data_IF_095367739310
#
_entry.id   IF_095367739310
#
_cell.length_a   1.000
_cell.length_b   1.000
_cell.length_c   1.000
_cell.angle_alpha   90.00
_cell.angle_beta   90.00
_cell.angle_gamma   90.00
#
_symmetry.space_group_name_H-M   'P 1'
#
loop_
_entity.id
_entity.type
_entity.pdbx_description
1 polymer ?
#
# COMPACT_ATOMS: atom_id res chain seq x y z
N UNK A 1 -44.52 16.26 -75.70
CA UNK A 1 -43.82 14.85 -75.35
C UNK A 1 -42.52 15.30 -74.89
N UNK A 2 -42.52 16.22 -73.76
CA UNK A 2 -43.00 15.14 -72.36
C UNK A 2 -41.54 14.95 -71.88
N UNK A 3 -41.17 15.91 -70.75
CA UNK A 3 -40.03 16.01 -69.87
C UNK A 3 -40.90 15.88 -68.69
N UNK A 4 -40.79 13.99 -68.31
CA UNK A 4 -41.45 13.70 -67.14
C UNK A 4 -40.33 14.04 -65.98
N UNK A 5 -40.96 15.02 -64.86
CA UNK A 5 -40.67 15.04 -63.67
C UNK A 5 -40.62 13.85 -62.61
N UNK A 6 -39.58 13.48 -62.20
CA UNK A 6 -39.90 12.36 -61.14
C UNK A 6 -39.53 13.13 -59.61
N UNK A 7 -40.24 12.63 -58.24
CA UNK A 7 -40.31 13.52 -57.46
C UNK A 7 -39.31 13.25 -55.97
N UNK A 8 -38.76 14.66 -55.28
CA UNK A 8 -38.16 14.02 -54.49
C UNK A 8 -38.39 13.06 -53.33
N UNK A 9 -38.21 12.18 -53.06
CA UNK A 9 -38.41 11.65 -51.91
C UNK A 9 -37.70 12.22 -50.74
N UNK A 10 -38.54 12.48 -49.67
CA UNK A 10 -38.09 13.02 -48.42
C UNK A 10 -37.76 11.72 -47.54
N UNK A 11 -36.07 11.85 -47.51
CA UNK A 11 -35.64 11.07 -46.23
C UNK A 11 -35.98 11.59 -44.77
N UNK A 12 -36.75 10.70 -44.10
CA UNK A 12 -36.97 10.64 -42.53
C UNK A 12 -36.21 10.37 -42.00
N UNK A 13 -35.37 11.50 -40.85
CA UNK A 13 -34.17 10.92 -39.82
C UNK A 13 -34.37 9.17 -38.99
N UNK A 14 -33.97 8.27 -39.29
CA UNK A 14 -34.05 6.76 -38.47
C UNK A 14 -33.09 7.12 -37.06
N UNK A 15 -33.70 6.70 -36.27
CA UNK A 15 -33.50 6.88 -34.88
C UNK A 15 -32.04 6.13 -34.78
N UNK A 16 -31.26 5.84 -33.64
CA UNK A 16 -30.38 5.11 -33.16
C UNK A 16 -28.69 5.62 -33.24
N UNK A 17 -28.24 6.40 -32.68
CA UNK A 17 -26.67 6.58 -32.30
C UNK A 17 -26.37 5.67 -30.65
N UNK A 18 -26.28 4.82 -30.60
CA UNK A 18 -25.99 3.88 -29.59
C UNK A 18 -24.79 4.89 -28.32
N UNK A 19 -24.89 5.07 -27.14
CA UNK A 19 -24.39 6.41 -26.62
C UNK A 19 -22.82 5.75 -26.57
N UNK A 20 -21.84 6.29 -26.60
CA UNK A 20 -20.39 6.17 -26.18
C UNK A 20 -20.15 5.74 -24.95
N UNK A 21 -20.32 4.41 -24.34
CA UNK A 21 -19.96 3.79 -23.54
C UNK A 21 -18.87 3.69 -22.84
N UNK A 22 -18.81 4.46 -22.07
CA UNK A 22 -17.45 4.92 -20.67
C UNK A 22 -17.05 3.56 -20.30
N UNK A 23 -15.80 2.99 -19.98
CA UNK A 23 -15.44 1.80 -20.21
C UNK A 23 -15.44 1.66 -18.11
N UNK A 24 -16.09 2.61 -17.48
CA UNK A 24 -16.35 2.64 -15.95
C UNK A 24 -17.23 1.36 -15.84
N UNK A 25 -17.07 0.52 -14.26
CA UNK A 25 -17.82 -0.47 -13.79
C UNK A 25 -19.43 -0.05 -13.84
N UNK A 26 -20.16 -0.71 -14.69
CA UNK A 26 -22.01 -0.22 -14.50
C UNK A 26 -22.11 0.42 -13.24
N UNK A 27 -23.24 1.59 -13.05
CA UNK A 27 -23.63 1.99 -11.80
C UNK A 27 -25.23 0.84 -11.74
N UNK A 28 -24.65 -0.09 -11.26
CA UNK A 28 -25.12 -1.18 -10.64
C UNK A 28 -26.73 -0.15 -10.42
N UNK A 29 -27.51 -0.06 -11.02
CA UNK A 29 -28.35 0.72 -10.59
C UNK A 29 -29.79 -0.47 -9.55
N UNK A 30 -29.57 -0.47 -8.63
CA UNK A 30 -30.42 -0.88 -7.49
C UNK A 30 -31.97 -0.35 -7.80
N UNK A 31 -32.74 -0.79 -8.79
CA UNK A 31 -34.05 -0.35 -8.73
C UNK A 31 -34.74 -1.32 -7.50
N UNK A 32 -34.96 -0.04 -7.18
CA UNK A 32 -36.06 -0.50 -5.54
C UNK A 32 -37.10 -1.25 -6.04
N UNK A 33 -37.89 -2.82 -5.77
CA UNK A 33 -38.87 -3.05 -5.74
C UNK A 33 -39.38 -1.97 -4.33
N UNK A 34 -40.71 -1.75 -3.98
CA UNK A 34 -41.04 -1.41 -3.15
C UNK A 34 -41.91 -2.51 -2.18
N UNK A 35 -40.84 -3.14 -1.92
CA UNK A 35 -41.45 -4.33 -1.01
C UNK A 35 -40.97 -5.16 0.22
N UNK A 36 -39.66 -5.10 -0.01
CA UNK A 36 -38.64 -6.37 1.00
C UNK A 36 -37.87 -5.42 2.15
N UNK A 37 -38.36 -5.85 3.25
CA UNK A 37 -37.66 -5.48 4.23
C UNK A 37 -36.68 -6.06 4.42
N UNK A 38 -35.62 -5.32 4.98
CA UNK A 38 -34.26 -5.74 5.44
C UNK A 38 -33.41 -6.60 4.62
N UNK A 39 -32.83 -6.02 3.85
CA UNK A 39 -31.27 -6.32 2.98
C UNK A 39 -30.91 -4.52 2.80
N UNK A 40 -29.54 -4.76 3.18
CA UNK A 40 -28.79 -3.63 2.62
C UNK A 40 -27.74 -3.61 1.60
N UNK A 41 -28.77 -3.47 0.67
CA UNK A 41 -28.49 -2.90 -1.06
C UNK A 41 -26.98 -1.91 -1.11
N UNK A 42 -25.58 -2.25 -0.46
CA UNK A 42 -25.00 -1.77 -0.80
C UNK A 42 -24.25 -1.60 -2.05
N UNK A 43 -23.84 -0.08 -2.39
CA UNK A 43 -22.88 -0.23 -3.59
C UNK A 43 -22.04 -0.75 -3.57
N UNK A 44 -21.83 -2.11 -4.09
CA UNK A 44 -20.28 -2.84 -3.65
C UNK A 44 -19.65 -2.04 -5.41
N UNK A 45 -18.62 -1.33 -4.41
CA UNK A 45 -17.45 -0.71 -4.73
C UNK A 45 -16.35 -1.49 -5.67
N UNK A 46 -16.79 -1.94 -7.17
CA UNK A 46 -16.00 -2.78 -7.79
C UNK A 46 -14.98 -1.78 -8.51
N UNK A 47 -14.08 -2.29 -8.13
CA UNK A 47 -12.70 -1.18 -8.54
C UNK A 47 -12.52 -2.17 -10.15
N UNK A 48 -11.97 -1.40 -10.83
CA UNK A 48 -11.56 -1.70 -11.89
C UNK A 48 -10.29 -1.21 -12.59
N UNK A 49 -9.29 -2.28 -12.43
CA UNK A 49 -8.30 -1.77 -13.14
C UNK A 49 -8.30 -1.12 -14.20
N UNK A 50 -7.93 -0.10 -14.92
CA UNK A 50 -7.69 0.40 -16.58
C UNK A 50 -6.18 0.36 -17.18
N UNK A 51 -5.89 -0.79 -17.80
CA UNK A 51 -4.75 -0.80 -18.72
C UNK A 51 -4.44 0.41 -19.27
N UNK A 52 -3.00 0.67 -19.07
CA UNK A 52 -2.38 1.31 -19.95
C UNK A 52 -2.80 1.82 -21.26
N UNK A 53 -2.62 2.45 -22.63
CA UNK A 53 -2.65 2.59 -23.92
C UNK A 53 -1.40 2.11 -24.17
N UNK A 54 -0.95 1.41 -25.39
CA UNK A 54 0.55 0.69 -26.08
C UNK A 54 1.28 2.29 -26.42
N UNK A 55 2.49 2.46 -26.01
CA UNK A 55 3.52 3.35 -26.17
C UNK A 55 4.11 3.35 -27.32
N UNK A 56 4.04 4.42 -28.24
CA UNK A 56 4.96 3.80 -29.19
C UNK A 56 6.36 4.21 -28.85
N UNK A 57 7.28 3.47 -29.22
CA UNK A 57 8.55 3.06 -29.29
C UNK A 57 9.44 4.29 -29.72
N UNK A 58 9.18 5.36 -30.16
CA UNK A 58 9.76 6.44 -30.82
C UNK A 58 10.66 6.77 -30.22
N UNK A 59 12.24 7.17 -30.26
CA UNK A 59 13.32 7.87 -30.41
C UNK A 59 13.70 6.72 -28.74
N UNK A 60 14.10 5.92 -28.46
CA UNK A 60 15.35 5.86 -27.67
C UNK A 60 16.64 5.73 -27.54
N UNK A 61 17.16 6.44 -27.00
CA UNK A 61 18.61 6.73 -26.83
C UNK A 61 19.60 5.23 -27.17
N UNK A 62 20.47 5.66 -27.87
CA UNK A 62 21.35 4.25 -28.22
C UNK A 62 22.21 3.75 -26.97
N UNK A 63 22.69 2.35 -26.74
CA UNK A 63 23.48 1.96 -25.20
C UNK A 63 24.67 3.13 -25.30
N UNK A 64 25.23 3.64 -24.42
CA UNK A 64 26.33 4.31 -24.05
C UNK A 64 27.73 3.56 -24.02
N UNK A 65 28.90 3.48 -24.21
CA UNK A 65 29.68 2.40 -23.71
C UNK A 65 30.25 3.27 -22.78
N UNK A 66 30.17 2.48 -21.62
CA UNK A 66 30.56 2.66 -19.88
C UNK A 66 32.07 2.10 -19.86
N UNK A 67 32.71 3.40 -19.59
CA UNK A 67 34.59 2.90 -19.43
C UNK A 67 34.87 1.94 -18.12
N UNK A 68 35.66 0.99 -18.03
CA UNK A 68 35.73 0.18 -17.31
C UNK A 68 36.35 1.46 -16.16
N UNK A 69 35.56 0.78 -14.69
CA UNK A 69 35.80 1.70 -13.54
C UNK A 69 36.98 1.06 -13.19
N UNK A 70 37.67 2.11 -12.61
CA UNK A 70 38.80 1.82 -11.68
C UNK A 70 38.84 1.45 -10.51
N UNK A 71 38.89 0.47 -10.44
CA UNK A 71 38.59 -0.99 -8.97
C UNK A 71 39.37 -0.46 -7.93
N UNK A 72 39.05 0.23 -6.96
CA UNK A 72 40.42 0.64 -5.51
C UNK A 72 40.17 -0.76 -5.18
N UNK A 73 41.57 -1.06 -4.73
CA UNK A 73 42.60 -2.22 -3.92
C UNK A 73 42.75 -1.64 -2.42
N UNK A 74 42.56 -2.72 -1.50
CA UNK A 74 42.80 -2.36 -0.63
C UNK A 74 44.41 -2.72 0.11
N UNK A 75 44.81 -2.07 0.83
CA UNK A 75 46.62 -2.78 0.81
C UNK A 75 46.11 -3.47 2.50
N UNK A 76 47.45 -4.25 2.18
CA UNK A 76 47.33 -4.80 3.44
C UNK A 76 47.84 -3.77 4.99
N UNK A 77 48.49 -2.74 4.86
CA UNK A 77 48.52 -1.66 5.90
C UNK A 77 47.14 -1.39 6.35
N UNK A 78 46.05 -0.95 5.53
CA UNK A 78 44.78 -0.85 5.02
C UNK A 78 43.66 -2.03 5.70
N UNK A 79 44.35 -3.12 5.48
CA UNK A 79 43.51 -4.12 5.94
C UNK A 79 43.40 -4.75 8.07
N UNK A 80 44.38 -4.29 7.85
CA UNK A 80 45.31 -4.37 9.07
C UNK A 80 45.00 -3.56 9.97
N UNK A 81 44.76 -2.35 9.40
CA UNK A 81 44.69 -0.64 10.37
C UNK A 81 42.65 -1.03 10.64
N UNK A 82 41.92 -1.43 9.36
CA UNK A 82 40.49 -2.02 9.53
C UNK A 82 40.23 -2.73 10.61
N UNK A 83 41.04 -3.89 10.94
CA UNK A 83 40.43 -5.02 11.66
C UNK A 83 41.26 -4.21 13.22
N UNK A 84 42.37 -3.72 13.08
CA UNK A 84 42.67 -3.40 14.56
C UNK A 84 41.82 -2.09 15.22
N UNK A 85 41.12 -1.09 14.14
CA UNK A 85 39.91 -0.45 14.82
C UNK A 85 38.62 -1.21 14.91
N UNK A 86 38.39 -2.09 14.18
CA UNK A 86 36.86 -3.26 14.66
C UNK A 86 37.09 -3.47 15.86
N UNK A 87 38.53 -4.50 15.84
CA UNK A 87 38.49 -5.42 17.26
C UNK A 87 38.59 -3.75 18.67
N UNK A 88 39.57 -2.81 17.94
CA UNK A 88 39.81 -1.73 19.40
C UNK A 88 37.93 -1.04 19.79
N UNK A 89 37.11 -0.74 18.87
CA UNK A 89 35.59 -0.83 19.08
C UNK A 89 35.10 -1.83 20.15
N UNK A 90 35.43 -2.82 20.09
CA UNK A 90 34.70 -3.86 20.57
C UNK A 90 35.20 -4.44 22.17
N UNK A 91 34.57 -4.67 23.34
CA UNK A 91 35.35 -4.97 24.37
C UNK A 91 35.80 -6.56 24.20
N UNK A 92 35.03 -8.07 23.55
CA UNK A 92 34.96 -8.67 23.15
C UNK A 92 36.16 -9.70 22.65
N UNK A 93 37.03 -8.84 22.40
CA UNK A 93 38.13 -8.89 21.64
C UNK A 93 39.50 -8.31 21.92
N UNK A 94 40.47 -9.36 22.36
CA UNK A 94 41.71 -8.95 22.17
C UNK A 94 42.66 -7.84 21.45
N UNK A 95 42.97 -7.19 21.04
CA UNK A 95 43.88 -6.66 20.10
C UNK A 95 45.40 -6.96 20.07
N UNK A 96 45.94 -8.12 20.95
CA UNK A 96 47.14 -8.78 20.69
C UNK A 96 47.45 -9.61 19.09
N UNK A 97 46.04 -10.18 18.90
CA UNK A 97 46.42 -10.78 17.78
C UNK A 97 45.73 -9.68 16.53
N UNK A 98 44.95 -8.90 16.56
CA UNK A 98 45.32 -7.79 15.23
C UNK A 98 46.48 -7.15 15.17
N UNK A 99 47.05 -6.82 16.31
CA UNK A 99 48.44 -5.89 16.12
C UNK A 99 49.54 -6.71 15.56
N UNK A 100 49.52 -8.35 16.25
CA UNK A 100 50.65 -9.19 16.01
C UNK A 100 50.72 -10.35 14.85
N UNK A 101 49.17 -10.18 14.59
CA UNK A 101 49.03 -11.45 13.22
C UNK A 101 50.14 -11.10 12.00
N UNK A 102 50.66 -12.29 11.61
CA UNK A 102 51.11 -12.27 9.90
C UNK A 102 50.73 -12.63 9.12
N UNK A 103 50.10 -11.89 7.39
CA UNK A 103 49.88 -11.81 6.67
C UNK A 103 50.66 -13.64 6.18
N UNK A 104 49.90 -13.72 5.88
CA UNK A 104 50.20 -15.59 4.69
C UNK A 104 49.92 -15.00 3.68
N UNK A 105 48.45 -14.52 3.25
CA UNK A 105 48.25 -14.18 1.77
C UNK A 105 47.03 -12.98 2.10
N UNK A 106 47.04 -12.22 0.76
CA UNK A 106 45.88 -10.75 0.52
C UNK A 106 45.67 -11.27 -0.67
N UNK A 107 44.28 -11.52 -0.80
CA UNK A 107 43.96 -11.56 -1.94
C UNK A 107 42.52 -10.40 -2.56
N UNK A 108 42.78 -9.36 -3.09
CA UNK A 108 42.65 -8.13 -3.70
C UNK A 108 41.55 -9.08 -4.76
N UNK A 109 39.77 -8.34 -4.82
CA UNK A 109 38.72 -8.82 -5.67
C UNK A 109 37.80 -7.74 -5.44
N UNK A 110 36.76 -7.76 -6.39
CA UNK A 110 35.91 -6.93 -5.85
C UNK A 110 34.21 -7.62 -6.23
N UNK A 111 33.29 -7.15 -5.36
CA UNK A 111 32.10 -7.90 -5.37
C UNK A 111 31.07 -6.59 -6.38
N UNK A 112 30.13 -6.43 -6.97
CA UNK A 112 28.94 -5.84 -7.50
C UNK A 112 27.69 -6.26 -6.99
N UNK A 113 27.61 -4.68 -7.01
CA UNK A 113 25.74 -4.64 -6.58
C UNK A 113 25.21 -4.04 -7.56
N UNK A 114 24.37 -4.61 -8.69
CA UNK A 114 23.64 -4.12 -9.32
C UNK A 114 21.74 -3.63 -8.81
N UNK A 115 21.56 -2.82 -9.11
CA UNK A 115 19.84 -2.43 -8.68
C UNK A 115 19.73 -1.56 -10.21
N UNK A 116 18.06 -2.22 -10.00
CA UNK A 116 17.29 -1.80 -11.06
C UNK A 116 15.87 -1.15 -10.24
N UNK A 117 15.83 0.09 -10.75
CA UNK A 117 14.09 0.15 -10.50
C UNK A 117 13.76 0.98 -11.03
N UNK A 118 12.21 0.86 -11.49
CA UNK A 118 10.93 1.24 -12.45
C UNK A 118 9.96 1.66 -11.61
N UNK A 119 9.92 2.92 -12.10
CA UNK A 119 9.45 3.77 -11.68
C UNK A 119 7.20 3.84 -12.29
N UNK A 120 6.26 3.25 -11.99
CA UNK A 120 5.55 3.27 -13.15
C UNK A 120 4.30 3.84 -12.48
N UNK A 121 3.20 3.87 -13.30
CA UNK A 121 1.77 4.82 -12.76
C UNK A 121 0.92 3.66 -13.22
N UNK A 122 -0.33 3.13 -12.00
CA UNK A 122 -1.43 2.21 -12.64
C UNK A 122 -2.67 3.02 -12.31
N UNK A 123 -4.05 3.10 -12.80
CA UNK A 123 -5.22 3.34 -12.62
C UNK A 123 -6.00 2.27 -12.77
N UNK A 124 -6.65 3.15 -12.05
CA UNK A 124 -7.84 2.31 -11.33
C UNK A 124 -9.43 3.38 -11.04
N UNK A 125 -10.74 2.62 -11.28
CA UNK A 125 -11.66 3.57 -11.30
C UNK A 125 -12.81 2.79 -10.04
N UNK A 126 -13.24 3.54 -9.66
CA UNK A 126 -14.59 2.98 -8.91
C UNK A 126 -15.78 4.13 -8.36
N UNK A 127 -17.39 3.61 -8.59
CA UNK A 127 -17.85 4.71 -7.85
C UNK A 127 -17.49 5.19 -6.74
N UNK A 128 -17.78 6.56 -6.20
CA UNK A 128 -17.68 7.14 -4.83
C UNK A 128 -18.95 8.02 -4.91
N UNK A 129 -19.11 8.61 -4.15
CA UNK A 129 -20.11 9.20 -3.12
C UNK A 129 -20.09 10.42 -1.69
N UNK A 130 -20.25 11.65 -2.41
CA UNK A 130 -20.54 12.16 -0.93
C UNK A 130 -21.85 13.08 -0.78
N UNK A 131 -21.99 13.77 0.37
CA UNK A 131 -23.04 13.93 0.66
C UNK A 131 -23.66 15.30 -0.07
N UNK A 132 -24.80 14.84 -0.80
CA UNK A 132 -25.29 16.40 -1.34
C UNK A 132 -25.68 17.47 -0.76
N UNK A 133 -24.78 18.71 -0.71
CA UNK A 133 -25.27 20.05 0.31
C UNK A 133 -25.28 20.84 -0.98
N UNK A 134 -25.78 20.87 -1.88
CA UNK A 134 -25.46 22.08 -2.77
C UNK A 134 -24.52 22.00 -3.73
N UNK A 135 -23.74 21.62 -3.79
CA UNK A 135 -22.42 21.41 -4.77
C UNK A 135 -23.04 21.62 -6.50
N UNK A 136 -21.92 22.65 -7.12
CA UNK A 136 -22.66 22.06 -8.46
C UNK A 136 -22.25 20.82 -9.05
N UNK A 137 -23.24 20.36 -9.88
CA UNK A 137 -23.36 18.82 -10.24
C UNK A 137 -22.34 18.89 -11.90
N UNK A 138 -21.66 18.28 -12.11
CA UNK A 138 -20.91 17.88 -13.47
C UNK A 138 -21.26 16.73 -13.96
N UNK A 139 -22.30 16.99 -14.48
CA UNK A 139 -22.99 15.32 -14.80
C UNK A 139 -23.21 14.99 -16.67
N UNK A 140 -23.45 13.98 -16.99
CA UNK A 140 -23.59 13.67 -18.46
C UNK A 140 -24.03 14.77 -19.79
N UNK A 141 -24.80 16.19 -18.98
CA UNK A 141 -25.58 17.09 -19.71
C UNK A 141 -24.06 18.01 -20.74
N UNK A 142 -22.64 18.23 -19.26
CA UNK A 142 -22.00 19.14 -19.52
C UNK A 142 -20.83 18.33 -20.79
N UNK A 143 -20.72 17.14 -21.22
CA UNK A 143 -20.19 16.50 -22.44
C UNK A 143 -20.00 15.02 -22.00
N UNK A 144 -19.33 14.14 -22.86
CA UNK A 144 -18.86 13.24 -22.54
C UNK A 144 -17.46 12.67 -21.40
N UNK A 145 -17.42 11.93 -21.00
CA UNK A 145 -16.61 11.50 -19.93
C UNK A 145 -15.21 11.08 -20.24
N UNK A 146 -14.44 11.63 -19.86
CA UNK A 146 -12.75 11.39 -20.66
C UNK A 146 -12.63 10.04 -20.16
N UNK A 147 -11.99 9.16 -21.08
CA UNK A 147 -11.14 8.33 -20.99
C UNK A 147 -9.88 8.83 -19.63
N UNK A 148 -9.89 7.51 -18.73
CA UNK A 148 -9.18 7.24 -17.82
C UNK A 148 -7.66 8.10 -18.05
N UNK A 149 -7.23 7.21 -18.89
CA UNK A 149 -6.01 7.60 -18.80
C UNK A 149 -5.62 9.28 -20.00
N UNK A 150 -6.70 9.61 -20.52
CA UNK A 150 -6.38 11.06 -21.18
C UNK A 150 -6.60 11.80 -19.92
N UNK A 151 -7.17 11.70 -18.57
CA UNK A 151 -7.04 12.59 -17.26
C UNK A 151 -5.38 13.33 -16.84
N UNK A 152 -5.35 13.85 -16.88
CA UNK A 152 -3.93 14.38 -16.61
C UNK A 152 -3.53 14.10 -14.87
N UNK A 153 -2.32 13.49 -15.05
CA UNK A 153 -1.81 13.09 -13.69
C UNK A 153 -0.51 12.77 -14.03
N UNK A 154 0.13 13.71 -12.77
CA UNK A 154 1.79 13.70 -12.71
C UNK A 154 2.31 13.43 -11.42
N UNK A 155 3.13 12.23 -11.06
CA UNK A 155 3.38 12.76 -9.94
C UNK A 155 4.73 13.74 -9.06
N UNK A 156 4.47 13.89 -7.62
CA UNK A 156 4.78 14.36 -6.76
C UNK A 156 6.41 14.63 -6.77
N UNK A 157 6.83 13.34 -7.08
CA UNK A 157 8.36 13.04 -7.35
C UNK A 157 8.42 11.72 -7.60
N UNK A 158 9.60 11.66 -8.53
CA UNK A 158 9.75 10.22 -9.38
C UNK A 158 10.18 9.17 -8.73
N UNK A 159 9.87 8.24 -8.55
CA UNK A 159 10.73 7.21 -7.95
C UNK A 159 10.35 7.17 -5.86
N UNK A 160 9.08 7.36 -5.71
CA UNK A 160 8.43 7.87 -4.51
C UNK A 160 6.88 7.53 -4.93
N UNK A 161 6.82 6.16 -3.77
CA UNK A 161 5.43 5.57 -3.55
C UNK A 161 4.29 6.84 -3.22
N UNK A 162 3.08 7.04 -3.79
CA UNK A 162 2.24 7.66 -3.84
C UNK A 162 0.84 7.58 -4.65
N UNK A 163 0.10 8.25 -3.96
CA UNK A 163 -1.59 7.51 -5.02
C UNK A 163 -2.73 9.35 -5.01
N UNK A 164 -3.25 9.96 -6.08
CA UNK A 164 -4.03 10.94 -5.67
C UNK A 164 -5.29 10.22 -6.54
N UNK A 165 -6.09 10.84 -6.19
CA UNK A 165 -7.46 10.62 -6.54
C UNK A 165 -7.98 11.64 -7.37
N UNK A 166 -9.29 11.51 -8.12
CA UNK A 166 -9.81 12.15 -8.94
C UNK A 166 -11.15 12.05 -9.60
N UNK A 167 -12.37 13.21 -9.50
CA UNK A 167 -13.28 12.75 -9.80
C UNK A 167 -13.29 13.23 -11.61
N UNK A 168 -13.78 12.09 -12.39
CA UNK A 168 -13.91 12.02 -13.68
C UNK A 168 -15.05 13.13 -14.09
N UNK A 169 -14.40 14.06 -15.05
CA UNK A 169 -15.07 14.94 -15.47
C UNK A 169 -16.66 14.11 -16.12
N UNK A 170 -18.01 14.78 -15.68
CA UNK A 170 -19.19 14.50 -16.86
C UNK A 170 -19.36 13.63 -15.70
N UNK A 171 -19.34 12.95 -15.14
CA UNK A 171 -20.05 11.67 -14.22
C UNK A 171 -20.96 11.72 -13.15
N UNK A 172 -20.50 12.67 -12.53
CA UNK A 172 -21.37 12.96 -11.66
C UNK A 172 -23.00 13.34 -12.01
N UNK A 173 -23.77 12.54 -10.63
CA UNK A 173 -25.26 12.74 -10.26
C UNK A 173 -25.80 12.90 -8.71
N UNK A 174 -26.81 13.41 -9.06
CA UNK A 174 -27.55 13.23 -7.91
C UNK A 174 -28.14 11.92 -7.63
N UNK A 175 -28.22 11.14 -6.59
CA UNK A 175 -28.89 10.16 -6.13
C UNK A 175 -29.32 9.81 -4.47
N UNK A 176 -30.62 9.67 -4.41
CA UNK A 176 -31.26 9.59 -3.27
C UNK A 176 -29.77 8.54 -2.55
N UNK A 177 -29.93 8.61 -1.18
CA UNK A 177 -29.11 8.09 -0.45
C UNK A 177 -29.01 6.57 -0.01
N UNK A 178 -28.59 5.68 -0.30
CA UNK A 178 -29.17 4.56 -0.38
C UNK A 178 -29.09 4.17 1.08
N UNK A 179 -28.61 4.52 1.94
CA UNK A 179 -28.66 4.07 3.39
C UNK A 179 -29.65 4.52 3.79
N UNK A 180 -30.34 5.32 3.53
CA UNK A 180 -31.61 6.09 4.13
C UNK A 180 -32.63 6.12 3.05
N UNK A 181 -32.28 5.71 2.01
CA UNK A 181 -33.73 5.97 0.79
C UNK A 181 -34.18 6.87 0.39
N UNK A 182 -33.18 7.98 0.56
CA UNK A 182 -33.88 9.80 0.67
C UNK A 182 -34.36 10.08 1.85
N UNK A 183 -34.82 9.79 2.72
CA UNK A 183 -35.39 10.01 4.35
C UNK A 183 -34.16 11.05 4.78
N UNK A 184 -32.78 10.88 4.93
CA UNK A 184 -31.74 11.65 5.54
C UNK A 184 -31.98 10.79 7.12
N UNK A 185 -33.16 10.13 7.31
CA UNK A 185 -32.80 9.66 8.59
C UNK A 185 -33.12 8.00 8.31
N UNK A 186 -32.28 6.96 9.79
CA UNK A 186 -32.65 5.51 9.99
C UNK A 186 -33.52 5.56 11.19
N UNK A 187 -34.01 4.44 10.33
CA UNK A 187 -35.03 3.72 11.62
C UNK A 187 -33.97 3.71 13.22
N UNK A 188 -34.28 4.05 14.47
CA UNK A 188 -32.91 3.77 15.31
C UNK A 188 -33.22 2.05 15.56
N UNK A 189 -31.89 1.23 15.71
CA UNK A 189 -31.41 -0.10 15.44
C UNK A 189 -31.99 -0.36 16.91
N UNK A 190 -32.11 0.32 18.16
CA UNK A 190 -32.77 -0.02 19.18
C UNK A 190 -33.79 -0.25 20.19
N UNK A 191 -34.58 0.75 19.18
CA UNK A 191 -36.00 0.45 19.46
C UNK A 191 -36.78 0.31 18.20
N UNK A 192 -36.31 0.27 16.52
CA UNK A 192 -36.60 -0.05 15.86
C UNK A 192 -37.73 0.81 15.38
N UNK A 193 -37.90 2.06 15.49
CA UNK A 193 -38.61 3.31 15.62
C UNK A 193 -40.19 3.48 16.68
N UNK A 194 -40.02 2.68 17.95
CA UNK A 194 -41.17 2.19 18.86
C UNK A 194 -40.61 3.52 19.75
N UNK A 195 -40.10 4.52 19.63
CA UNK A 195 -39.09 5.58 20.42
C UNK A 195 -38.79 4.99 22.01
N UNK A 196 -39.38 3.72 22.41
CA UNK A 196 -39.33 3.22 23.55
C UNK A 196 -38.15 1.65 23.83
N UNK A 197 -37.51 1.61 24.55
CA UNK A 197 -36.89 -0.31 24.81
C UNK A 197 -37.36 -0.63 26.24
N UNK A 198 -37.13 -1.73 26.46
CA UNK A 198 -37.45 -2.73 27.49
C UNK A 198 -36.39 -2.07 28.56
N UNK A 199 -37.25 -1.97 29.46
CA UNK A 199 -36.34 -1.48 31.07
C UNK A 199 -35.42 -2.30 31.28
N UNK A 200 -34.82 -2.41 31.41
CA UNK A 200 -33.44 -3.62 31.59
C UNK A 200 -33.97 -3.53 32.98
N UNK A 201 -33.97 -3.02 34.14
CA UNK A 201 -34.03 -2.82 35.19
C UNK A 201 -34.91 -3.72 35.77
N UNK A 202 -36.48 -4.18 35.00
CA UNK A 202 -37.22 -5.18 35.30
C UNK A 202 -37.78 -6.14 34.14
N UNK A 203 -36.56 -6.18 33.28
CA UNK A 203 -36.66 -6.98 32.02
C UNK A 203 -37.98 -6.89 31.33
N UNK A 204 -38.74 -5.41 31.45
CA UNK A 204 -39.66 -5.44 30.86
C UNK A 204 -41.18 -5.12 31.70
N UNK A 205 -41.41 -5.93 32.71
CA UNK A 205 -42.16 -6.33 33.41
C UNK A 205 -43.05 -4.97 33.96
N UNK A 206 -42.27 -3.54 34.22
CA UNK A 206 -42.98 -2.88 35.09
C UNK A 206 -42.57 -2.91 36.20
N UNK A 207 -42.16 -4.22 37.14
CA UNK A 207 -42.28 -4.70 38.50
C UNK A 207 -40.96 -5.58 38.89
N UNK A 208 -40.75 -5.60 40.02
CA UNK A 208 -39.51 -6.13 40.76
C UNK A 208 -39.67 -6.48 42.21
N UNK A 209 -39.47 -7.64 42.40
CA UNK A 209 -39.51 -8.22 43.44
C UNK A 209 -38.89 -7.80 44.55
N UNK A 210 -38.84 -6.99 45.75
CA UNK A 210 -38.12 -7.17 46.46
C UNK A 210 -38.18 -8.10 47.62
N UNK A 211 -37.66 -8.03 48.82
CA UNK A 211 -37.52 -8.67 49.69
C UNK A 211 -37.27 -7.58 51.13
N UNK A 212 -38.67 -8.01 51.87
CA UNK A 212 -38.58 -7.59 53.12
C UNK A 212 -37.91 -8.53 53.89
N UNK A 213 -37.15 -7.76 55.07
CA UNK A 213 -36.85 -8.79 56.43
C UNK A 213 -37.69 -7.90 57.49
N UNK A 214 -38.86 -8.49 57.98
CA UNK A 214 -39.05 -8.35 58.98
C UNK A 214 -38.99 -8.40 60.27
N UNK A 215 -37.61 -7.92 60.69
CA UNK A 215 -37.29 -8.60 62.52
C UNK A 215 -38.13 -8.20 63.15
N UNK A 216 -39.22 -9.53 63.39
CA UNK A 216 -39.51 -9.52 64.90
C UNK A 216 -38.88 -9.76 66.37
N UNK A 217 -38.97 -8.97 67.22
CA UNK A 217 -38.39 -9.46 68.33
C UNK A 217 -39.22 -10.35 69.30
N UNK A 218 -39.38 -11.12 68.89
CA UNK A 218 -39.67 -12.52 69.55
C UNK A 218 -38.79 -13.55 69.58
N UNK A 219 -38.58 -14.39 70.68
CA UNK A 219 -37.50 -15.49 71.47
C UNK A 219 -37.51 -16.48 70.41
N UNK A 220 -38.00 -16.82 69.36
CA UNK A 220 -37.76 -17.64 68.45
C UNK A 220 -37.55 -17.03 66.88
N UNK A 221 -36.35 -17.59 66.50
CA UNK A 221 -35.74 -17.35 64.93
C UNK A 221 -36.48 -17.83 64.29
N UNK A 222 -37.19 -17.40 63.60
CA UNK A 222 -37.88 -17.56 62.56
C UNK A 222 -37.68 -16.49 61.27
N UNK A 223 -36.91 -16.87 60.20
CA UNK A 223 -36.78 -16.12 59.22
C UNK A 223 -37.99 -16.04 57.90
N UNK A 224 -39.21 -15.47 58.22
CA UNK A 224 -39.81 -15.43 57.14
C UNK A 224 -39.30 -14.46 55.71
N UNK A 225 -39.56 -14.82 54.94
CA UNK A 225 -39.06 -14.05 53.78
C UNK A 225 -40.34 -13.63 52.68
N UNK A 226 -40.85 -12.43 53.03
CA UNK A 226 -42.26 -11.94 52.47
C UNK A 226 -41.47 -11.72 51.19
N UNK A 227 -41.85 -11.63 49.62
CA UNK A 227 -41.40 -11.34 48.49
C UNK A 227 -42.66 -10.32 48.42
N UNK A 228 -42.31 -9.05 48.39
CA UNK A 228 -43.67 -7.99 47.60
C UNK A 228 -43.00 -7.51 46.02
N UNK A 229 -44.18 -7.29 45.44
CA UNK A 229 -43.60 -6.91 43.86
C UNK A 229 -44.26 -5.06 44.07
N UNK A 230 -43.03 -4.70 43.77
CA UNK A 230 -43.02 -2.98 43.82
C UNK A 230 -42.74 -2.66 42.17
N UNK A 231 -43.72 -1.23 42.21
CA UNK A 231 -43.25 -0.80 40.73
C UNK A 231 -41.99 -0.49 40.23
N UNK A 232 -41.44 -0.69 39.40
CA UNK A 232 -39.83 -0.84 39.13
C UNK A 232 -39.55 1.21 38.97
N UNK A 233 -38.98 1.59 40.00
CA UNK A 233 -38.76 2.99 39.92
C UNK A 233 -38.27 3.08 38.76
N UNK A 234 -37.30 2.61 37.88
CA UNK A 234 -36.50 3.11 36.76
C UNK A 234 -37.44 3.35 35.84
N UNK A 235 -38.83 2.60 35.80
CA UNK A 235 -39.46 3.08 34.40
C UNK A 235 -41.02 3.23 35.23
N UNK A 236 -41.05 3.60 36.24
CA UNK A 236 -42.16 4.13 36.64
C UNK A 236 -43.90 3.16 36.70
N UNK A 237 -43.39 1.62 36.64
CA UNK A 237 -44.41 0.54 36.46
C UNK A 237 -44.54 0.24 35.05
N UNK A 238 -44.25 1.22 33.92
CA UNK A 238 -44.14 0.66 32.57
C UNK A 238 -44.29 -0.08 31.92
N UNK A 239 -42.78 -1.03 32.20
CA UNK A 239 -41.91 -1.56 31.82
C UNK A 239 -41.40 -1.24 30.61
N UNK A 240 -41.30 0.33 30.07
CA UNK A 240 -40.41 0.87 29.17
C UNK A 240 -39.85 2.16 29.56
N UNK A 241 -38.48 2.35 28.92
CA UNK A 241 -38.09 3.36 29.07
C UNK A 241 -37.88 4.13 27.57
N UNK A 242 -37.93 5.62 28.02
CA UNK A 242 -37.32 6.41 26.49
C UNK A 242 -35.84 5.82 25.83
N UNK A 243 -36.01 5.37 24.99
CA UNK A 243 -34.86 4.77 24.03
C UNK A 243 -33.33 5.55 24.03
N UNK A 244 -32.45 5.66 24.73
CA UNK A 244 -31.25 7.05 25.31
C UNK A 244 -30.75 7.02 23.75
N UNK A 245 -30.47 6.08 22.27
CA UNK A 245 -29.84 6.07 21.57
C UNK A 245 -30.65 6.73 20.21
N UNK A 246 -31.78 6.99 20.49
CA UNK A 246 -32.43 8.27 19.59
C UNK A 246 -33.26 9.05 20.26
N UNK A 247 -33.05 8.89 21.38
CA UNK A 247 -33.53 10.15 22.39
C UNK A 247 -34.97 10.20 22.58
N UNK A 248 -36.34 9.13 22.20
CA UNK A 248 -37.07 9.08 21.84
C UNK A 248 -38.11 9.20 20.63
N UNK A 249 -36.97 9.97 19.52
CA UNK A 249 -37.28 10.45 18.47
C UNK A 249 -37.80 9.28 17.47
N UNK A 250 -37.37 7.53 17.94
CA UNK A 250 -37.41 6.52 16.82
C UNK A 250 -36.76 6.62 15.41
N UNK A 251 -35.88 7.32 15.72
CA UNK A 251 -34.88 7.29 14.14
C UNK A 251 -33.31 8.34 14.67
N UNK A 252 -32.57 7.35 13.63
CA UNK A 252 -31.06 8.23 14.32
C UNK A 252 -30.79 8.90 13.09
N UNK A 253 -29.98 9.97 12.96
CA UNK A 253 -29.13 10.33 11.55
C UNK A 253 -28.62 9.97 10.45
N UNK A 254 -28.90 9.53 9.48
CA UNK A 254 -27.85 8.79 8.78
C UNK A 254 -26.72 9.32 8.28
N UNK A 255 -25.43 9.13 8.92
CA UNK A 255 -24.02 8.68 8.82
C UNK A 255 -23.61 9.13 7.43
N UNK A 256 -24.12 8.22 6.06
CA UNK A 256 -23.98 8.43 4.99
C UNK A 256 -23.74 9.83 4.04
N UNK A 257 -25.52 9.92 4.74
CA UNK A 257 -25.68 11.44 3.87
C UNK A 257 -26.07 12.72 4.96
N UNK A 258 -25.57 12.50 5.83
CA UNK A 258 -25.35 13.82 7.24
C UNK A 258 -26.79 14.30 6.68
N UNK A 259 -28.28 13.50 7.26
CA UNK A 259 -29.41 14.06 7.17
C UNK A 259 -29.66 14.97 6.07
N UNK A 260 -28.89 14.81 4.93
CA UNK A 260 -29.44 15.17 3.42
C UNK A 260 -30.54 14.43 2.66
N UNK A 261 -30.21 12.98 2.70
CA UNK A 261 -31.11 12.46 2.21
C UNK A 261 -30.90 12.02 0.56
N UNK A 262 -29.89 12.93 0.37
CA UNK A 262 -29.54 13.08 -1.45
C UNK A 262 -27.29 12.94 -1.12
N UNK A 263 -27.25 12.33 -1.98
CA UNK A 263 -25.98 11.85 -2.06
C UNK A 263 -25.23 12.49 -3.96
N UNK A 264 -24.65 13.43 -3.88
CA UNK A 264 -23.43 13.07 -5.09
C UNK A 264 -22.94 12.29 -5.38
N UNK A 265 -23.28 11.36 -6.60
CA UNK A 265 -22.42 9.73 -6.93
C UNK A 265 -21.74 10.62 -8.12
N UNK A 266 -20.61 10.12 -8.48
CA UNK A 266 -19.54 10.29 -9.56
C UNK A 266 -18.35 9.04 -9.68
N UNK A 267 -17.80 8.95 -10.94
CA UNK A 267 -16.80 7.86 -11.14
C UNK A 267 -15.59 8.09 -10.48
N UNK A 268 -14.57 7.77 -9.94
CA UNK A 268 -13.48 8.25 -9.08
C UNK A 268 -12.34 7.62 -10.06
N UNK A 269 -11.47 8.03 -10.29
CA UNK A 269 -9.77 7.94 -10.90
C UNK A 269 -9.11 7.83 -9.40
N UNK A 270 -8.33 6.61 -9.12
CA UNK A 270 -7.27 6.48 -8.28
C UNK A 270 -6.20 6.38 -9.32
N UNK A 271 -5.01 7.26 -9.13
CA UNK A 271 -3.75 6.87 -9.55
C UNK A 271 -2.78 6.92 -8.98
N UNK A 272 -2.14 5.48 -8.75
CA UNK A 272 -1.04 5.00 -8.46
C UNK A 272 0.43 4.92 -9.04
N UNK A 273 1.17 5.99 -8.08
CA UNK A 273 2.84 5.91 -8.64
C UNK A 273 3.36 4.77 -7.67
N UNK A 274 4.35 3.81 -8.10
CA UNK A 274 4.83 3.06 -7.47
C UNK A 274 6.28 2.55 -7.78
N UNK A 275 7.34 2.56 -7.02
CA UNK A 275 8.84 2.26 -7.34
C UNK A 275 8.49 0.76 -7.25
N UNK A 276 9.11 0.10 -8.18
CA UNK A 276 9.73 -1.66 -8.04
C UNK A 276 11.30 -1.64 -8.29
N UNK A 277 11.24 -2.62 -7.26
CA UNK A 277 13.11 -2.62 -7.18
C UNK A 277 13.35 -4.03 -7.43
N UNK A 278 14.24 -4.48 -8.35
CA UNK A 278 15.14 -5.99 -7.92
C UNK A 278 16.63 -5.14 -8.07
N UNK A 279 17.34 -6.43 -7.26
CA UNK A 279 18.90 -6.44 -7.28
C UNK A 279 19.37 -7.27 -7.29
N UNK A 280 20.53 -7.55 -8.05
CA UNK A 280 21.62 -8.55 -7.85
C UNK A 280 23.03 -8.24 -7.49
N UNK A 281 23.46 -9.12 -6.25
CA UNK A 281 25.04 -9.25 -5.92
C UNK A 281 25.94 -10.29 -6.62
N UNK A 282 26.96 -9.71 -7.33
CA UNK A 282 27.76 -10.67 -7.66
C UNK A 282 29.20 -10.86 -6.87
N UNK A 283 29.32 -11.53 -6.19
CA UNK A 283 30.51 -11.78 -5.11
C UNK A 283 31.16 -13.34 -4.72
N UNK A 284 32.04 -13.54 -5.34
CA UNK A 284 32.96 -14.70 -5.61
C UNK A 284 33.77 -15.47 -4.54
N UNK A 285 33.52 -14.93 -3.00
CA UNK A 285 34.49 -15.00 -1.60
C UNK A 285 33.36 -15.76 -0.87
N UNK A 286 34.05 -16.41 0.46
CA UNK A 286 33.16 -16.76 1.20
C UNK A 286 32.33 -15.37 2.52
N UNK A 287 32.53 -13.84 1.58
CA UNK A 287 31.44 -12.94 2.61
C UNK A 287 30.29 -12.71 2.06
N UNK A 288 29.22 -12.64 3.14
CA UNK A 288 28.01 -12.76 2.69
C UNK A 288 27.53 -11.71 1.76
N UNK A 289 26.60 -12.36 1.24
CA UNK A 289 25.78 -11.35 0.35
C UNK A 289 25.43 -9.77 0.79
N UNK A 290 24.43 -10.02 1.77
CA UNK A 290 24.08 -9.34 2.40
C UNK A 290 24.63 -8.31 3.65
N UNK A 291 26.34 -8.04 3.70
CA UNK A 291 27.18 -7.30 3.73
C UNK A 291 27.39 -6.46 2.78
N UNK A 292 27.56 -7.20 1.30
CA UNK A 292 27.75 -6.10 0.17
C UNK A 292 26.85 -5.29 -0.13
N UNK A 293 25.30 -5.92 0.22
CA UNK A 293 24.25 -4.43 0.01
C UNK A 293 24.62 -3.33 0.51
N UNK A 294 24.66 -3.80 2.19
CA UNK A 294 24.86 -2.18 2.74
C UNK A 294 26.35 -1.35 2.88
N UNK A 295 27.91 -2.44 2.64
CA UNK A 295 28.30 -1.50 2.48
C UNK A 295 29.06 -0.25 1.56
N UNK A 296 29.74 0.51 1.87
CA UNK A 296 30.32 1.61 0.52
C UNK A 296 30.81 0.85 -0.77
N UNK A 297 30.94 1.85 -1.41
CA UNK A 297 31.49 1.37 -2.68
C UNK A 297 31.51 2.70 -4.35
N UNK A 298 32.29 2.67 -4.82
CA UNK A 298 32.14 3.27 -6.27
C UNK A 298 31.14 3.06 -6.89
N UNK A 299 30.23 3.81 -7.40
CA UNK A 299 29.26 3.54 -8.31
C UNK A 299 30.24 4.16 -9.63
N UNK A 300 30.03 2.33 -11.11
CA UNK A 300 30.71 2.36 -11.66
C UNK A 300 29.66 2.60 -13.22
N UNK A 301 28.68 2.07 -13.19
CA UNK A 301 27.15 2.80 -13.61
C UNK A 301 26.58 3.29 -13.47
N UNK A 302 25.70 4.28 -13.97
CA UNK A 302 24.73 5.05 -13.24
C UNK A 302 23.52 5.38 -14.42
N UNK A 303 22.49 4.91 -14.64
CA UNK A 303 21.61 5.57 -15.65
C UNK A 303 20.05 6.37 -15.13
N UNK A 304 19.59 6.70 -15.98
CA UNK A 304 18.27 7.34 -15.65
C UNK A 304 17.38 7.52 -17.15
N UNK A 305 16.54 6.45 -17.31
CA UNK A 305 15.80 7.09 -18.70
C UNK A 305 14.39 6.55 -18.93
N UNK A 306 13.64 6.72 -19.57
CA UNK A 306 12.43 6.16 -19.72
C UNK A 306 12.29 4.50 -19.34
N UNK A 307 13.32 4.61 -20.38
CA UNK A 307 13.69 2.55 -20.12
C UNK A 307 15.25 2.85 -20.30
N UNK A 308 15.72 2.03 -19.60
CA UNK A 308 17.08 1.46 -19.59
C UNK A 308 17.27 0.09 -20.29
N UNK A 309 18.74 0.62 -20.86
CA UNK A 309 19.13 -0.39 -21.62
C UNK A 309 20.02 -1.47 -20.65
N UNK A 310 19.88 -2.62 -20.91
CA UNK A 310 20.64 -3.45 -20.11
C UNK A 310 21.87 -3.42 -20.01
N UNK A 311 23.10 -3.12 -19.09
CA UNK A 311 24.55 -2.62 -19.40
C UNK A 311 24.99 -3.93 -19.99
N UNK A 312 25.81 -3.19 -20.64
CA UNK A 312 26.67 -4.02 -22.24
C UNK A 312 28.32 -3.64 -21.80
N UNK A 313 29.17 -4.90 -22.27
CA UNK A 313 30.47 -4.98 -22.16
C UNK A 313 30.90 -4.33 -20.30
N UNK A 314 29.75 -4.18 -19.57
CA UNK A 314 30.83 -4.61 -18.10
C UNK A 314 31.85 -5.55 -18.28
N UNK A 315 33.35 -5.56 -17.26
CA UNK A 315 34.32 -6.34 -17.49
C UNK A 315 33.83 -7.24 -16.81
N UNK A 316 32.76 -7.39 -15.75
CA UNK A 316 32.16 -8.54 -15.13
C UNK A 316 30.85 -9.12 -15.83
N UNK A 317 30.99 -10.29 -16.41
CA UNK A 317 29.78 -10.82 -17.32
C UNK A 317 28.54 -11.07 -16.63
N UNK A 318 28.42 -11.53 -15.25
CA UNK A 318 27.96 -11.81 -14.49
C UNK A 318 27.04 -10.54 -14.08
N UNK A 319 27.66 -9.38 -14.53
CA UNK A 319 26.65 -8.07 -14.30
C UNK A 319 25.73 -7.31 -15.39
N UNK A 320 26.80 -8.18 -16.74
CA UNK A 320 25.76 -8.08 -17.83
C UNK A 320 24.71 -9.20 -17.76
N UNK A 321 24.76 -10.12 -17.54
CA UNK A 321 23.32 -10.87 -17.23
C UNK A 321 22.55 -10.67 -16.26
N UNK A 322 23.20 -10.54 -15.37
CA UNK A 322 22.31 -9.92 -14.37
C UNK A 322 21.35 -8.92 -14.78
N UNK A 323 22.03 -7.35 -14.96
CA UNK A 323 21.06 -6.44 -15.97
C UNK A 323 20.67 -7.16 -17.10
N UNK A 324 20.56 -7.77 -17.63
CA UNK A 324 19.86 -8.16 -18.93
C UNK A 324 18.67 -9.06 -18.24
N UNK A 325 18.82 -9.65 -17.93
CA UNK A 325 17.28 -10.67 -16.96
C UNK A 325 16.37 -9.73 -16.18
N UNK A 326 16.82 -8.93 -15.79
CA UNK A 326 16.48 -7.86 -14.48
C UNK A 326 15.70 -6.62 -15.19
N UNK A 327 16.11 -6.41 -16.32
CA UNK A 327 15.75 -5.03 -17.52
C UNK A 327 14.37 -5.83 -18.20
N UNK A 328 14.75 -7.24 -18.68
CA UNK A 328 13.72 -8.39 -19.21
C UNK A 328 12.90 -8.35 -18.65
N UNK A 329 13.09 -8.86 -17.20
CA UNK A 329 11.70 -8.91 -16.07
C UNK A 329 11.23 -7.79 -15.80
N UNK A 330 11.37 -6.25 -15.67
CA UNK A 330 10.50 -5.42 -15.55
C UNK A 330 10.04 -5.08 -17.07
N UNK A 331 10.29 -5.15 -18.01
CA UNK A 331 9.60 -4.67 -19.07
C UNK A 331 8.04 -5.75 -19.07
N UNK A 332 8.10 -6.38 -19.08
CA UNK A 332 6.36 -7.24 -18.82
C UNK A 332 5.82 -7.95 -17.49
N UNK A 333 6.45 -7.41 -16.07
CA UNK A 333 6.10 -7.67 -14.95
C UNK A 333 4.95 -6.91 -14.56
N UNK A 334 4.61 -5.84 -15.12
CA UNK A 334 3.55 -5.33 -14.88
C UNK A 334 2.79 -4.50 -15.48
N UNK A 335 2.18 -5.48 -16.16
CA UNK A 335 0.83 -4.89 -17.95
C UNK A 335 -0.42 -4.16 -17.21
N UNK A 336 -0.49 -3.87 -15.95
CA UNK A 336 -1.69 -2.98 -15.96
C UNK A 336 -0.92 -1.75 -15.53
N UNK A 337 0.36 -1.33 -15.60
CA UNK A 337 1.07 -0.36 -15.03
C UNK A 337 1.70 0.55 -16.55
N UNK A 338 1.92 1.68 -16.43
CA UNK A 338 2.64 2.51 -17.65
C UNK A 338 4.35 2.82 -16.70
N UNK A 339 5.13 2.39 -17.44
CA UNK A 339 6.18 2.65 -16.73
C UNK A 339 6.57 4.34 -17.32
N UNK A 340 7.41 4.83 -15.90
CA UNK A 340 7.45 6.23 -16.17
C UNK A 340 9.29 6.48 -16.22
N UNK A 341 9.11 5.91 -15.72
CA UNK A 341 10.97 5.85 -15.51
C UNK A 341 11.49 4.99 -15.26
N UNK A 342 12.78 4.33 -15.40
CA UNK A 342 13.71 3.39 -14.99
C UNK A 342 14.90 4.23 -14.49
N UNK A 343 15.60 3.58 -13.33
CA UNK A 343 16.92 3.30 -12.99
C UNK A 343 17.93 2.63 -12.81
N UNK A 344 18.73 2.89 -13.11
CA UNK A 344 19.82 1.86 -12.64
C UNK A 344 21.49 1.75 -12.00
N UNK A 345 21.87 1.19 -11.43
CA UNK A 345 23.61 1.83 -10.79
C UNK A 345 24.28 0.13 -10.33
N UNK A 346 25.30 0.44 -11.15
CA UNK A 346 26.50 -0.82 -10.29
C UNK A 346 27.15 -0.12 -9.66
N UNK A 347 27.25 -0.79 -8.59
CA UNK A 347 28.28 -0.25 -7.52
C UNK A 347 29.25 -1.55 -7.33
N UNK A 348 30.34 -1.01 -7.67
CA UNK A 348 31.48 -1.75 -7.12
C UNK A 348 32.19 -1.67 -5.64
N UNK A 349 32.20 -3.04 -5.01
CA UNK A 349 32.52 -2.78 -3.84
C UNK A 349 33.97 -3.46 -3.54
N UNK A 350 35.04 -2.95 -3.27
CA UNK A 350 36.00 -3.49 -3.29
C UNK A 350 36.13 -4.44 -1.74
N UNK A 351 37.01 -5.83 -2.19
CA UNK A 351 37.15 -6.50 -1.13
C UNK A 351 38.36 -7.14 -1.26
N UNK A 352 38.79 -7.74 0.03
CA UNK A 352 40.06 -8.41 0.47
C UNK A 352 40.18 -9.43 1.17
N UNK A 353 40.17 -10.73 0.95
CA UNK A 353 40.41 -11.39 1.89
C UNK A 353 41.89 -11.37 2.31
N UNK A 354 42.41 -11.86 3.46
CA UNK A 354 43.33 -11.53 4.13
C UNK A 354 43.24 -13.17 5.17
N UNK A 355 44.00 -13.85 4.48
CA UNK A 355 44.29 -15.17 5.29
C UNK A 355 45.92 -14.97 6.08
N UNK A 356 45.71 -15.20 7.94
CA UNK A 356 46.80 -14.70 8.69
C UNK A 356 47.05 -15.85 9.61
N UNK A 357 48.09 -15.75 10.07
CA UNK A 357 48.78 -16.48 11.07
C UNK A 357 48.88 -16.07 12.43
N UNK A 358 48.83 -16.23 13.63
CA UNK A 358 48.84 -15.93 15.51
C UNK A 358 48.99 -17.16 16.04
N UNK A 359 50.24 -17.14 16.72
CA UNK A 359 50.58 -18.11 17.90
C UNK A 359 50.15 -19.49 17.20
N UNK A 360 51.10 -19.67 16.05
CA UNK A 360 50.56 -21.39 14.91
C UNK A 360 48.59 -21.50 14.88
N UNK A 361 47.88 -20.25 15.24
CA UNK A 361 46.48 -20.69 14.41
C UNK A 361 46.47 -19.62 13.44
N UNK A 362 45.77 -20.45 11.99
CA UNK A 362 45.21 -19.57 11.01
C UNK A 362 43.95 -19.20 11.06
N UNK A 363 43.51 -17.98 10.86
CA UNK A 363 42.36 -17.19 10.36
C UNK A 363 42.40 -16.73 9.20
N UNK A 364 41.47 -16.56 8.40
CA UNK A 364 40.94 -15.50 7.60
C UNK A 364 40.10 -13.96 7.77
N UNK A 365 39.88 -13.47 7.60
CA UNK A 365 38.74 -11.89 7.77
C UNK A 365 39.01 -11.70 6.23
N UNK A 366 38.15 -10.67 5.93
CA UNK A 366 37.51 -10.08 4.96
C UNK A 366 37.43 -8.34 5.59
N UNK A 367 38.09 -7.44 4.40
CA UNK A 367 37.59 -6.21 4.55
C UNK A 367 37.16 -5.72 3.66
N UNK A 368 36.30 -4.96 3.32
CA UNK A 368 35.43 -4.62 2.06
C UNK A 368 34.41 -3.10 2.11
N UNK A 369 33.93 -2.46 0.76
CA UNK A 369 33.85 -1.43 1.00
C UNK A 369 34.98 -0.35 1.10
N UNK A 370 34.71 0.85 0.35
CA UNK A 370 35.35 2.32 1.13
C UNK A 370 35.57 2.66 2.38
N UNK A 371 34.57 2.19 2.90
CA UNK A 371 34.42 2.40 4.67
C UNK A 371 35.04 1.26 5.04
N UNK A 372 36.14 0.13 4.74
CA UNK A 372 36.59 -0.37 5.32
C UNK A 372 36.19 -1.52 6.71
N UNK A 373 34.91 -2.09 6.14
CA UNK A 373 34.15 -2.50 6.72
C UNK A 373 34.77 -4.11 7.05
N UNK A 374 34.91 -4.70 7.92
CA UNK A 374 35.60 -5.60 8.42
C UNK A 374 34.23 -7.05 8.87
N UNK A 375 34.73 -7.95 8.46
CA UNK A 375 34.68 -9.74 8.31
C UNK A 375 34.79 -10.62 9.12
N UNK A 376 35.00 -10.98 10.60
CA UNK A 376 36.49 -11.75 11.07
C UNK A 376 35.54 -12.79 11.87
N UNK A 377 34.44 -13.71 11.28
CA UNK A 377 34.18 -14.76 12.03
C UNK A 377 35.02 -15.69 12.99
N UNK A 378 35.74 -15.90 12.16
CA UNK A 378 37.42 -16.91 12.96
C UNK A 378 38.35 -16.35 13.52
N UNK A 379 37.81 -14.68 13.86
CA UNK A 379 39.21 -14.15 14.70
C UNK A 379 39.47 -15.14 16.21
N UNK A 380 40.84 -14.81 16.36
CA UNK A 380 41.57 -16.11 17.17
C UNK A 380 41.54 -15.38 19.18
N UNK A 381 41.33 -14.28 19.30
CA UNK A 381 41.67 -13.57 20.29
C UNK A 381 39.87 -13.30 21.42
N UNK A 382 39.17 -14.00 21.28
CA UNK A 382 38.01 -13.45 21.77
C UNK A 382 37.68 -13.75 23.15
N UNK A 383 37.11 -13.09 24.00
CA UNK A 383 36.96 -12.98 25.10
C UNK A 383 35.86 -13.41 25.57
N UNK A 384 34.78 -13.32 24.83
CA UNK A 384 33.41 -13.51 25.14
C UNK A 384 33.13 -14.62 24.37
N UNK A 385 31.95 -15.98 24.77
CA UNK A 385 32.05 -17.02 23.82
C UNK A 385 30.53 -16.90 22.89
N UNK A 386 30.29 -17.00 21.75
CA UNK A 386 29.59 -16.85 20.60
C UNK A 386 29.66 -15.37 20.25
N UNK A 387 30.46 -14.31 20.27
CA UNK A 387 30.84 -13.37 19.70
C UNK A 387 31.33 -13.28 18.10
N UNK A 388 30.72 -12.72 17.13
CA UNK A 388 31.35 -12.85 15.94
C UNK A 388 31.57 -11.27 15.67
N UNK A 389 32.81 -11.08 14.77
CA UNK A 389 33.04 -9.73 14.03
C UNK A 389 31.81 -9.80 12.43
N UNK A 390 30.85 -9.09 12.51
CA UNK A 390 30.01 -9.35 11.38
C UNK A 390 30.30 -7.79 10.77
#
# INVERSE_FOLDING_TARGET
MDESQQPLLQLEPSDAYPPPTAPGPALAAVEQNPGSSGAGVGFELVESTVPPPPVTEDAIPQPQDTPAPNIPTISEEEAREALLETVSAHCCYGKSAAREFIFTNITSSSAFHYELETFAEGRQTAWDHEPYNGQAIDGPQNGPAPQAWSILAQPDTNFRDHRKNFEIPHTASVKACHKCCGGGYNQCPQCLGSTKVHCKSCGGSGRKSEVHHEHHHDHHHHHDQHHHTVPCHCCHGTGRVTCGTCQGRGRVPCDVCLTRGKLKVYLKLTVSWKTHRDEEVVERTDLPDELIKNASGVIAVQDQQLRVYAVTGFPDDDVNRASSRLVQKHASAWPNERILMQRQQVRVVPVAEAACSWKSKTFSYFVYGEDHLVYAPAYPQKLCWGCTIL
#
